data_IF_454528629919
#
_entry.id   IF_454528629919
#
_cell.length_a   1.000
_cell.length_b   1.000
_cell.length_c   1.000
_cell.angle_alpha   90.00
_cell.angle_beta   90.00
_cell.angle_gamma   90.00
#
_symmetry.space_group_name_H-M   'P 1'
#
loop_
_entity.id
_entity.type
_entity.pdbx_description
1 polymer ?
#
# COMPACT_ATOMS: atom_id res chain seq x y z
N UNK A 1 8.41 16.88 -9.91
CA UNK A 1 7.81 15.64 -9.98
C UNK A 1 6.05 15.84 -9.74
N UNK A 2 6.46 16.03 -7.85
CA UNK A 2 5.03 16.12 -7.43
C UNK A 2 4.33 17.44 -7.61
N UNK A 3 5.00 18.49 -8.02
CA UNK A 3 4.42 19.70 -8.25
C UNK A 3 3.48 19.11 -10.01
N UNK A 4 4.37 18.27 -10.68
CA UNK A 4 3.54 18.24 -12.04
C UNK A 4 2.22 16.84 -11.71
N UNK A 5 2.12 16.13 -10.58
CA UNK A 5 1.13 15.48 -10.52
C UNK A 5 0.49 16.66 -10.01
N UNK A 6 0.68 17.14 -9.11
CA UNK A 6 -0.72 18.62 -8.46
C UNK A 6 -1.33 19.44 -10.08
N UNK A 7 0.14 19.81 -10.80
CA UNK A 7 -0.96 20.18 -11.85
C UNK A 7 -1.42 19.69 -12.88
N UNK A 8 -1.25 18.36 -13.27
CA UNK A 8 -2.19 17.50 -13.78
C UNK A 8 -3.43 16.79 -13.22
N UNK A 9 -4.11 17.15 -11.67
CA UNK A 9 -5.08 17.01 -11.22
C UNK A 9 -4.96 15.91 -10.24
N UNK A 10 -3.89 15.66 -9.72
CA UNK A 10 -3.88 14.57 -8.44
C UNK A 10 -4.41 15.26 -7.14
N UNK A 11 -5.65 14.49 -6.33
CA UNK A 11 -5.42 14.84 -5.02
C UNK A 11 -5.17 14.23 -3.90
N UNK A 12 -4.17 13.04 -4.17
CA UNK A 12 -3.44 12.33 -3.47
C UNK A 12 -2.49 11.53 -4.11
N UNK A 13 -1.12 11.52 -3.51
CA UNK A 13 0.01 11.13 -3.71
C UNK A 13 -0.10 9.50 -2.97
N UNK A 14 -0.26 8.35 -3.94
CA UNK A 14 0.15 7.14 -3.19
C UNK A 14 1.58 6.41 -3.57
N UNK A 15 1.99 5.79 -2.09
CA UNK A 15 3.55 5.10 -2.33
C UNK A 15 3.43 4.15 -1.06
N UNK A 16 4.28 3.29 -1.67
CA UNK A 16 4.55 2.10 -0.58
C UNK A 16 5.59 2.81 0.52
N UNK A 17 5.85 1.27 1.39
CA UNK A 17 7.20 1.66 2.31
C UNK A 17 7.93 0.32 1.84
N UNK A 18 9.57 0.56 1.81
CA UNK A 18 10.14 -0.64 1.09
C UNK A 18 10.98 -0.96 2.59
N UNK A 19 10.28 -2.01 3.31
CA UNK A 19 11.01 -2.65 4.77
C UNK A 19 12.06 -2.37 4.18
N UNK A 20 13.21 -3.53 3.16
CA UNK A 20 14.17 -4.26 3.17
C UNK A 20 15.18 -2.99 2.68
N UNK A 21 14.44 -1.42 2.23
CA UNK A 21 15.44 -0.62 2.16
C UNK A 21 15.74 0.06 3.33
N UNK A 22 14.84 0.18 4.05
CA UNK A 22 14.67 0.58 5.49
C UNK A 22 15.24 0.25 6.97
N UNK A 23 15.08 -1.15 6.61
CA UNK A 23 15.81 -2.17 7.28
C UNK A 23 17.03 -3.01 6.83
N UNK A 24 18.23 -2.69 6.20
CA UNK A 24 19.30 -3.76 5.19
C UNK A 24 19.39 -4.72 6.39
N UNK A 25 19.67 -4.64 7.69
CA UNK A 25 19.82 -5.59 8.80
C UNK A 25 19.37 -5.34 9.83
N UNK A 26 19.09 -6.43 10.56
CA UNK A 26 18.24 -6.75 11.65
C UNK A 26 18.70 -4.94 12.75
N UNK A 27 17.11 -4.50 13.30
CA UNK A 27 17.32 -3.15 14.14
C UNK A 27 18.69 -1.89 13.54
N UNK A 28 18.89 -2.40 12.29
CA UNK A 28 19.10 -0.77 11.67
C UNK A 28 18.90 -0.40 10.25
N UNK A 29 18.12 0.69 10.54
CA UNK A 29 17.43 1.69 10.17
C UNK A 29 18.00 2.88 9.24
N UNK A 30 17.40 2.79 8.36
CA UNK A 30 17.77 3.87 7.17
C UNK A 30 16.81 4.42 6.38
N UNK A 31 16.95 5.37 6.74
CA UNK A 31 15.54 6.85 6.33
C UNK A 31 16.34 8.28 5.79
N UNK A 32 17.58 7.64 5.22
CA UNK A 32 18.39 9.15 4.29
C UNK A 32 17.98 9.16 2.99
N UNK A 33 18.91 9.59 1.92
CA UNK A 33 18.77 9.91 0.82
C UNK A 33 17.40 10.04 0.20
N UNK A 34 17.41 8.55 -0.90
CA UNK A 34 15.94 8.40 -1.47
C UNK A 34 15.23 7.77 -0.44
N UNK A 35 15.42 6.69 0.88
CA UNK A 35 14.72 6.73 1.74
C UNK A 35 13.94 7.01 2.36
N UNK A 36 14.10 9.10 2.24
CA UNK A 36 13.98 9.86 3.49
C UNK A 36 12.19 9.80 3.10
N UNK A 37 11.78 8.97 3.61
CA UNK A 37 10.07 9.16 3.66
C UNK A 37 9.15 9.79 4.43
N UNK A 38 10.02 10.86 5.84
CA UNK A 38 9.34 11.82 6.34
C UNK A 38 9.47 13.13 5.49
N UNK A 39 10.63 13.25 4.54
CA UNK A 39 11.05 14.42 3.70
C UNK A 39 9.73 14.15 2.46
N UNK A 40 9.80 13.68 2.13
CA UNK A 40 8.40 12.55 1.01
C UNK A 40 7.64 13.34 1.27
N UNK A 41 6.59 12.82 2.41
CA UNK A 41 5.56 13.18 3.03
C UNK A 41 5.36 14.36 3.10
N UNK A 42 6.34 14.60 3.59
CA UNK A 42 6.18 16.56 4.03
C UNK A 42 6.93 17.18 3.02
N UNK A 43 6.75 16.57 1.73
CA UNK A 43 7.50 17.13 0.38
C UNK A 43 5.79 17.45 -0.30
N UNK A 44 5.14 16.36 -0.18
CA UNK A 44 3.61 16.35 -0.78
C UNK A 44 3.20 16.97 -0.13
N UNK A 45 2.64 16.92 1.48
CA UNK A 45 1.85 17.96 2.34
C UNK A 45 2.34 19.55 1.99
N UNK A 46 3.43 20.15 1.36
CA UNK A 46 3.96 21.29 1.26
C UNK A 46 2.92 21.89 -0.17
N UNK A 47 2.87 21.00 -1.22
CA UNK A 47 2.17 21.23 -2.42
C UNK A 47 0.85 20.97 -2.19
N UNK A 48 -0.03 20.71 -1.17
CA UNK A 48 -0.99 20.75 -0.78
C UNK A 48 -1.95 19.47 -1.30
N UNK A 49 -1.60 18.37 -1.61
CA UNK A 49 -1.63 17.13 -1.69
C UNK A 49 -1.78 16.08 -0.20
N UNK A 50 -2.37 15.21 -0.37
CA UNK A 50 -2.62 14.35 0.65
C UNK A 50 -2.04 13.04 0.46
N UNK A 51 -1.83 12.05 1.70
CA UNK A 51 -0.96 10.71 0.94
C UNK A 51 -1.96 9.87 0.85
N UNK A 52 -2.14 8.67 0.55
CA UNK A 52 -2.39 7.32 0.79
C UNK A 52 -0.75 6.09 1.07
N UNK A 53 -0.39 6.17 2.22
CA UNK A 53 0.66 5.56 2.86
C UNK A 53 0.21 3.65 2.86
N UNK A 54 0.75 3.05 2.03
CA UNK A 54 0.68 1.56 1.70
C UNK A 54 2.02 0.80 2.72
N UNK A 55 1.76 0.78 3.89
CA UNK A 55 3.16 0.14 4.98
C UNK A 55 3.21 -1.16 4.18
N UNK A 56 2.46 -2.03 3.93
CA UNK A 56 2.74 -3.36 4.04
C UNK A 56 2.48 -4.45 5.01
N UNK A 57 3.79 -5.16 4.95
CA UNK A 57 4.91 -5.14 4.71
C UNK A 57 5.57 -5.42 3.93
N UNK A 58 4.62 -6.63 2.92
CA UNK A 58 4.59 -7.06 2.34
C UNK A 58 3.85 -5.89 0.80
N UNK A 59 4.90 -5.88 -0.21
CA UNK A 59 4.34 -4.68 -0.47
C UNK A 59 4.49 -5.46 -2.70
N UNK A 60 4.70 -6.31 -2.73
CA UNK A 60 4.89 -6.86 -3.77
C UNK A 60 5.75 -5.70 -4.89
N UNK A 61 4.91 -4.81 -5.74
CA UNK A 61 5.36 -3.61 -6.35
C UNK A 61 6.69 -3.46 -7.22
N UNK A 62 6.63 -4.96 -7.73
CA UNK A 62 7.79 -5.51 -8.76
C UNK A 62 9.62 -4.80 -8.05
N UNK A 63 9.38 -5.19 -7.00
CA UNK A 63 10.67 -4.76 -6.02
C UNK A 63 11.17 -5.78 -5.01
N UNK A 64 12.90 -5.62 -5.22
CA UNK A 64 12.94 -6.88 -4.70
C UNK A 64 12.55 -7.84 -3.54
N UNK A 65 12.57 -8.96 -3.28
CA UNK A 65 11.98 -9.84 -2.89
C UNK A 65 10.54 -9.25 -2.12
N UNK A 66 10.02 -8.62 -2.63
CA UNK A 66 8.46 -8.13 -2.28
C UNK A 66 8.81 -7.18 -1.32
N UNK A 67 9.54 -6.40 -0.68
CA UNK A 67 10.02 -5.47 0.24
C UNK A 67 10.28 -5.74 1.31
N UNK A 68 10.45 -7.73 1.15
CA UNK A 68 11.30 -7.89 2.84
C UNK A 68 12.53 -7.88 2.69
N UNK A 69 13.00 -7.87 3.75
CA UNK A 69 14.85 -7.91 4.50
C UNK A 69 14.84 -9.30 3.81
N UNK A 70 15.89 -9.44 3.14
CA UNK A 70 16.54 -10.65 2.81
C UNK A 70 17.08 -11.99 4.04
N UNK A 71 17.27 -10.85 5.09
CA UNK A 71 18.23 -11.52 6.60
C UNK A 71 16.74 -11.96 6.91
N UNK A 72 15.45 -11.64 7.04
CA UNK A 72 14.40 -11.61 7.71
C UNK A 72 13.77 -13.13 7.41
N UNK A 73 14.30 -14.00 6.24
CA UNK A 73 13.90 -15.37 5.85
C UNK A 73 15.00 -16.04 6.50
N UNK A 74 15.70 -15.79 7.20
CA UNK A 74 17.17 -16.50 8.35
C UNK A 74 16.64 -16.27 9.58
N UNK A 75 15.35 -15.74 10.24
CA UNK A 75 14.89 -15.83 11.23
C UNK A 75 14.69 -17.27 12.01
N UNK A 76 14.80 -17.66 12.90
CA UNK A 76 14.39 -19.00 13.03
C UNK A 76 13.25 -19.27 13.27
N UNK A 77 12.41 -20.35 12.52
CA UNK A 77 11.25 -20.33 12.58
C UNK A 77 10.22 -19.74 11.82
N UNK A 78 10.58 -19.07 11.03
CA UNK A 78 9.56 -17.99 10.17
C UNK A 78 9.05 -18.81 8.91
N UNK A 79 8.08 -17.99 9.02
CA UNK A 79 7.15 -18.58 7.82
C UNK A 79 6.66 -17.24 7.28
N UNK A 80 6.78 -16.52 6.18
CA UNK A 80 6.30 -15.90 5.64
C UNK A 80 4.28 -15.13 4.90
N UNK A 81 3.75 -14.47 5.80
CA UNK A 81 2.55 -14.12 4.99
C UNK A 81 1.72 -15.05 5.73
N UNK A 82 1.76 -15.49 6.59
CA UNK A 82 1.07 -16.53 7.66
C UNK A 82 1.00 -16.97 9.09
N UNK A 83 0.01 -17.67 9.95
CA UNK A 83 -0.07 -17.14 11.51
C UNK A 83 1.15 -17.78 11.82
N UNK A 84 2.39 -17.05 11.84
CA UNK A 84 3.75 -17.56 12.47
C UNK A 84 3.97 -16.03 13.24
N UNK A 85 4.31 -16.68 14.78
CA UNK A 85 4.77 -15.78 15.06
C UNK A 85 5.50 -15.18 15.48
N UNK A 86 7.41 -15.48 14.60
CA UNK A 86 8.60 -14.80 14.32
C UNK A 86 7.85 -14.05 13.01
N UNK A 87 7.07 -14.41 12.31
CA UNK A 87 6.54 -13.49 11.14
C UNK A 87 6.32 -11.81 11.71
N UNK A 88 4.57 -12.44 12.26
CA UNK A 88 4.06 -11.82 13.20
C UNK A 88 4.74 -10.61 14.09
N UNK A 89 5.54 -11.10 14.45
CA UNK A 89 6.48 -9.76 15.79
C UNK A 89 7.66 -9.30 15.07
N UNK A 90 8.11 -9.63 13.87
CA UNK A 90 8.55 -8.80 13.09
C UNK A 90 8.17 -7.81 11.98
N UNK A 91 7.31 -8.02 11.77
CA UNK A 91 6.34 -7.53 10.69
C UNK A 91 5.13 -6.48 11.50
N UNK A 92 5.05 -6.60 12.88
CA UNK A 92 4.37 -5.76 13.68
C UNK A 92 5.84 -4.65 14.24
N UNK A 93 6.66 -5.07 14.74
CA UNK A 93 7.86 -4.24 14.98
C UNK A 93 8.06 -3.09 13.65
N UNK A 94 8.24 -3.50 12.50
CA UNK A 94 8.47 -2.26 10.94
C UNK A 94 7.10 -1.91 11.18
N UNK A 95 5.64 -2.35 11.46
CA UNK A 95 4.62 -1.52 11.04
C UNK A 95 4.91 -0.24 12.18
N UNK A 96 5.19 -1.08 13.68
CA UNK A 96 4.96 0.02 14.71
C UNK A 96 6.16 1.39 14.35
N UNK A 97 7.28 1.20 13.54
CA UNK A 97 8.47 1.59 13.60
C UNK A 97 7.44 2.79 12.60
N UNK A 98 7.16 2.41 11.29
CA UNK A 98 6.50 3.43 10.74
C UNK A 98 5.53 4.29 10.96
N UNK A 99 4.48 3.71 11.74
CA UNK A 99 3.65 4.28 12.49
C UNK A 99 3.81 5.64 13.19
N UNK A 100 4.83 5.60 14.61
CA UNK A 100 5.71 6.02 15.08
C UNK A 100 6.30 6.84 14.72
N UNK A 101 6.83 6.77 12.99
CA UNK A 101 7.30 7.81 13.03
C UNK A 101 6.51 9.13 12.30
N UNK A 102 5.82 8.02 11.42
CA UNK A 102 4.25 8.99 10.90
C UNK A 102 4.33 9.74 12.13
N UNK A 103 3.76 9.62 13.63
CA UNK A 103 3.19 10.36 14.37
C UNK A 103 3.75 11.43 14.87
N UNK A 104 4.97 10.87 15.45
CA UNK A 104 6.19 12.05 16.24
C UNK A 104 6.46 13.41 14.85
N UNK A 105 5.99 13.11 13.47
CA UNK A 105 6.46 14.02 12.80
C UNK A 105 4.65 14.47 12.34
N UNK A 106 3.49 14.19 13.22
CA UNK A 106 2.47 14.73 12.94
C UNK A 106 1.73 14.59 11.51
N UNK A 107 2.15 13.73 10.81
CA UNK A 107 1.81 12.99 9.50
C UNK A 107 0.38 13.14 9.15
N UNK A 108 -0.44 12.08 10.24
CA UNK A 108 -1.55 11.59 9.88
C UNK A 108 -2.71 12.54 9.98
N UNK A 109 -3.74 12.38 8.57
CA UNK A 109 -4.45 14.21 8.78
C UNK A 109 -5.08 14.37 9.95
N UNK A 110 -5.49 13.70 10.77
CA UNK A 110 -6.29 13.97 12.38
C UNK A 110 -5.26 14.71 13.12
N UNK A 111 -3.65 14.68 12.64
CA UNK A 111 -2.67 15.74 13.47
C UNK A 111 -2.73 16.92 12.57
N UNK A 112 -2.99 17.06 11.62
CA UNK A 112 -2.67 17.83 10.80
C UNK A 112 -2.04 17.92 10.02
N UNK A 113 -1.42 16.40 9.26
CA UNK A 113 -0.51 15.75 8.09
C UNK A 113 -1.35 15.47 7.11
N UNK A 114 -0.43 15.54 5.96
CA UNK A 114 -0.98 15.08 4.51
C UNK A 114 -1.79 13.50 4.69
N UNK A 115 -1.22 12.33 5.86
CA UNK A 115 -1.83 10.65 5.41
C UNK A 115 -3.11 10.65 5.75
N UNK A 116 -3.96 10.21 4.70
CA UNK A 116 -5.57 10.20 5.08
C UNK A 116 -6.03 9.34 5.29
N UNK A 117 -5.10 8.29 4.63
CA UNK A 117 -5.31 6.35 4.98
C UNK A 117 -3.79 5.83 4.57
N UNK A 118 -4.14 4.47 5.31
CA UNK A 118 -3.13 3.58 5.13
C UNK A 118 -3.46 2.28 4.67
N UNK A 119 -2.54 1.14 3.90
CA UNK A 119 -2.71 -0.10 3.96
C UNK A 119 -2.02 -1.35 4.60
N UNK A 120 -2.45 -2.07 5.54
CA UNK A 120 -1.61 -2.85 5.35
C UNK A 120 -2.00 -4.36 4.80
N UNK A 121 -1.01 -5.37 4.30
CA UNK A 121 -0.63 -6.34 4.41
C UNK A 121 -0.74 -5.22 2.24
N UNK A 122 -0.51 -6.66 1.57
CA UNK A 122 -0.89 -6.47 -0.05
C UNK A 122 -1.83 -7.39 -0.82
N UNK A 123 -2.82 -7.25 -1.71
CA UNK A 123 -3.09 -8.47 -2.05
C UNK A 123 -2.91 -10.09 -1.78
N UNK A 124 -3.14 -9.92 -0.56
CA UNK A 124 -3.50 -11.26 0.77
C UNK A 124 -4.34 -12.31 0.11
N UNK A 125 -5.62 -11.70 -0.05
CA UNK A 125 -7.16 -12.36 -0.32
C UNK A 125 -6.77 -14.06 -1.14
N UNK A 126 -6.35 -13.98 -2.16
CA UNK A 126 -5.53 -15.09 -3.08
C UNK A 126 -4.48 -15.45 -2.00
N UNK A 127 -4.10 -15.58 -1.72
CA UNK A 127 -2.77 -15.79 -1.32
C UNK A 127 -3.40 -16.72 0.45
N UNK A 128 -4.47 -16.04 1.07
CA UNK A 128 -5.39 -16.55 2.01
C UNK A 128 -6.38 -17.61 1.56
N UNK A 129 -6.77 -17.58 0.44
CA UNK A 129 -7.66 -18.64 -0.38
C UNK A 129 -6.63 -19.85 -0.16
N UNK A 130 -5.88 -19.76 -0.67
CA UNK A 130 -5.11 -20.98 -1.17
C UNK A 130 -4.34 -21.56 0.50
N UNK A 131 -3.93 -20.58 1.12
CA UNK A 131 -3.35 -21.47 2.27
C UNK A 131 -4.21 -21.65 4.03
N UNK A 132 -5.80 -21.10 3.15
CA UNK A 132 -6.72 -21.84 4.66
C UNK A 132 -6.46 -21.26 5.72
N UNK A 133 -6.89 -21.84 6.82
CA UNK A 133 -7.57 -21.47 8.37
C UNK A 133 -6.45 -20.39 8.14
N UNK A 134 -4.98 -21.06 8.01
CA UNK A 134 -3.78 -20.14 9.09
C UNK A 134 -3.71 -18.76 8.20
N UNK A 135 -4.54 -18.41 7.32
CA UNK A 135 -4.30 -17.30 6.21
C UNK A 135 -5.60 -16.18 7.12
N UNK A 136 -6.51 -16.50 7.02
CA UNK A 136 -7.77 -16.46 7.37
C UNK A 136 -7.09 -15.98 9.28
N UNK A 137 -6.05 -16.36 9.86
CA UNK A 137 -6.32 -16.37 11.43
C UNK A 137 -4.79 -15.09 11.41
N UNK A 138 -4.13 -15.22 10.33
CA UNK A 138 -3.32 -13.86 10.16
C UNK A 138 -4.11 -12.66 9.46
N UNK A 139 -4.80 -13.03 8.61
CA UNK A 139 -5.46 -11.28 7.86
C UNK A 139 -6.02 -10.76 9.03
N UNK A 140 -7.20 -11.41 10.41
CA UNK A 140 -7.57 -10.99 11.56
C UNK A 140 -6.51 -10.46 11.99
N UNK A 141 -5.83 -11.36 12.80
CA UNK A 141 -4.64 -10.34 13.21
C UNK A 141 -4.17 -9.27 12.65
N UNK A 142 -3.61 -9.08 11.44
CA UNK A 142 -2.60 -7.66 10.70
C UNK A 142 -3.26 -6.61 11.11
N UNK A 143 -4.97 -7.10 10.70
CA UNK A 143 -6.07 -6.02 10.33
C UNK A 143 -6.31 -5.24 11.90
N UNK A 144 -6.24 -6.16 12.83
CA UNK A 144 -6.44 -5.47 14.69
C UNK A 144 -5.36 -5.19 14.92
N UNK A 145 -3.61 -5.56 14.53
CA UNK A 145 -2.70 -4.88 14.57
C UNK A 145 -2.93 -3.50 14.12
N UNK A 146 -2.60 -3.45 13.34
CA UNK A 146 -2.72 -2.30 12.29
C UNK A 146 -3.51 -0.96 12.60
N UNK A 147 -5.15 -1.27 13.14
CA UNK A 147 -6.20 -0.97 13.46
C UNK A 147 -5.65 -0.05 15.22
N UNK A 148 -5.63 -1.10 15.96
CA UNK A 148 -4.59 -0.92 17.39
C UNK A 148 -3.57 0.20 17.10
N UNK A 149 -2.99 0.41 16.15
CA UNK A 149 -1.93 1.29 16.14
C UNK A 149 -2.54 2.78 16.48
N UNK A 150 -4.13 2.50 16.20
CA UNK A 150 -4.77 4.27 16.39
C UNK A 150 -3.88 5.87 16.09
N UNK A 151 -3.84 5.17 14.08
CA UNK A 151 -3.24 6.69 13.23
C UNK A 151 -4.26 7.21 13.25
N UNK A 152 -5.85 6.97 13.36
CA UNK A 152 -6.77 8.31 13.84
C UNK A 152 -7.59 8.40 12.05
N UNK A 153 -6.85 7.53 11.16
CA UNK A 153 -7.26 7.46 9.74
C UNK A 153 -7.64 6.23 9.18
N UNK A 154 -8.36 5.96 8.20
CA UNK A 154 -8.93 4.83 7.97
C UNK A 154 -7.71 3.72 7.18
N UNK A 155 -8.03 2.41 7.87
CA UNK A 155 -7.02 1.79 7.19
C UNK A 155 -7.57 0.61 5.95
N UNK A 156 -7.29 0.39 5.25
CA UNK A 156 -7.85 -0.49 3.92
C UNK A 156 -6.55 -1.49 3.30
N UNK A 157 -6.85 -3.17 2.89
CA UNK A 157 -6.45 -3.69 2.15
C UNK A 157 -6.91 -3.78 0.54
N UNK A 158 -5.94 -3.86 -0.03
CA UNK A 158 -6.44 -4.47 -1.93
C UNK A 158 -6.44 -6.05 -2.32
N UNK A 159 -8.12 -6.25 -2.88
CA UNK A 159 -7.72 -7.80 -2.88
C UNK A 159 -7.77 -8.54 -1.86
N UNK A 160 -8.80 -8.18 -0.96
CA UNK A 160 -9.32 -8.93 0.37
C UNK A 160 -10.75 -8.94 0.46
N UNK A 161 -10.88 -9.79 -0.16
CA UNK A 161 -12.84 -9.82 0.23
C UNK A 161 -13.25 -9.48 2.12
N UNK A 162 -12.56 -10.68 2.39
CA UNK A 162 -13.41 -10.76 3.97
C UNK A 162 -12.27 -10.01 5.13
N UNK A 163 -12.22 -8.77 4.85
CA UNK A 163 -11.97 -7.46 5.65
C UNK A 163 -12.46 -7.88 6.91
N UNK A 164 -11.70 -8.24 8.21
CA UNK A 164 -12.14 -7.74 9.21
C UNK A 164 -12.97 -6.16 9.62
N UNK A 165 -13.80 -5.53 10.15
CA UNK A 165 -14.30 -4.33 10.42
C UNK A 165 -13.03 -3.68 11.43
N UNK A 166 -12.50 -2.45 11.40
CA UNK A 166 -13.04 -1.31 10.57
C UNK A 166 -12.10 -1.45 8.96
N UNK A 167 -11.93 -1.93 8.41
CA UNK A 167 -10.76 -1.84 7.48
C UNK A 167 -12.06 -1.76 6.03
N UNK A 168 -11.65 -0.99 5.08
CA UNK A 168 -12.12 -1.34 3.77
C UNK A 168 -11.20 -2.05 2.73
N UNK A 169 -11.83 -2.92 2.12
CA UNK A 169 -11.62 -3.58 0.85
C UNK A 169 -11.46 -2.14 -0.16
N UNK A 170 -10.43 -3.19 -1.12
CA UNK A 170 -10.35 -2.10 -2.19
C UNK A 170 -9.73 -2.83 -3.34
N UNK A 171 -10.06 -2.44 -4.79
CA UNK A 171 -9.52 -3.36 -5.74
C UNK A 171 -8.72 -2.57 -6.61
N UNK A 172 -7.84 -4.27 -7.26
CA UNK A 172 -6.52 -3.18 -8.24
C UNK A 172 -6.89 -3.90 -9.20
N UNK A 173 -6.29 -3.27 -10.79
CA UNK A 173 -6.30 -3.77 -11.98
C UNK A 173 -6.91 -2.82 -13.41
N UNK A 174 -6.71 -3.09 -14.62
CA UNK A 174 -6.94 -2.52 -15.19
C UNK A 174 -8.59 -1.88 -15.55
N UNK A 175 -9.72 -2.61 -14.64
CA UNK A 175 -10.78 -2.16 -14.54
C UNK A 175 -11.13 -2.82 -13.40
N UNK A 176 -11.93 -1.60 -12.99
CA UNK A 176 -12.70 -2.25 -10.87
C UNK A 176 -14.57 -1.66 -11.25
N UNK A 177 -14.64 -1.50 -12.46
CA UNK A 177 -16.46 -0.93 -12.02
C UNK A 177 -17.19 -2.03 -11.55
N UNK A 178 -16.93 -3.26 -11.53
CA UNK A 178 -17.93 -3.98 -11.28
C UNK A 178 -17.63 -4.31 -9.95
N UNK A 179 -16.69 -3.81 -9.41
CA UNK A 179 -16.39 -4.14 -7.69
C UNK A 179 -16.95 -3.38 -7.12
N UNK A 180 -17.22 -4.25 -5.38
CA UNK A 180 -18.17 -3.12 -4.61
C UNK A 180 -17.85 -3.55 -3.26
N UNK A 181 -17.53 -3.47 -2.05
CA UNK A 181 -16.72 -3.50 -0.85
C UNK A 181 -17.95 -4.49 -0.28
N UNK A 182 -17.03 -5.38 0.33
CA UNK A 182 -18.42 -6.73 0.70
C UNK A 182 -18.84 -5.98 1.75
N UNK A 183 -18.80 -5.17 2.43
CA UNK A 183 -19.43 -4.40 3.79
C UNK A 183 -20.10 -3.64 2.96
N UNK A 184 -21.63 -3.07 3.47
CA UNK A 184 -22.41 -2.51 3.03
C UNK A 184 -21.71 -1.32 3.90
N UNK A 185 -21.94 -0.20 3.36
CA UNK A 185 -21.80 1.41 4.07
C UNK A 185 -20.01 1.60 3.92
N UNK A 186 -19.26 0.96 3.14
CA UNK A 186 -17.79 1.32 2.50
C UNK A 186 -17.72 1.95 1.57
N UNK A 187 -16.86 3.21 1.17
CA UNK A 187 -16.57 3.81 -0.14
C UNK A 187 -16.02 2.21 -1.11
N UNK A 188 -16.53 2.58 -2.49
CA UNK A 188 -15.90 1.85 -3.61
C UNK A 188 -14.42 2.77 -3.81
N UNK A 189 -13.48 1.97 -4.07
CA UNK A 189 -12.27 2.50 -3.88
C UNK A 189 -11.42 1.95 -4.89
N UNK A 190 -10.76 2.42 -5.76
CA UNK A 190 -9.58 1.36 -6.40
C UNK A 190 -8.48 1.92 -6.56
N UNK A 191 -7.18 0.90 -6.37
CA UNK A 191 -5.82 1.42 -5.30
C UNK A 191 -4.97 1.24 -5.98
N UNK A 192 -5.11 0.41 -7.48
CA UNK A 192 -4.00 -0.19 -8.25
C UNK A 192 -4.76 0.03 -9.88
N UNK A 193 -5.21 1.64 -10.26
CA UNK A 193 -5.59 1.69 -11.57
C UNK A 193 -4.28 1.50 -12.57
N UNK A 194 -4.10 0.24 -13.36
CA UNK A 194 -2.74 -0.11 -14.06
C UNK A 194 -2.30 0.77 -15.38
N UNK A 195 -1.43 1.86 -15.47
CA UNK A 195 -1.59 2.48 -16.34
C UNK A 195 -0.58 2.23 -17.42
N UNK A 196 -0.22 0.78 -17.18
CA UNK A 196 0.89 0.14 -18.41
C UNK A 196 1.10 -1.53 -17.50
N UNK A 197 2.15 -1.70 -17.44
CA UNK A 197 2.76 -3.43 -17.22
C UNK A 197 4.21 -2.62 -16.40
N UNK A 198 4.65 -3.85 -15.96
CA UNK A 198 6.28 -3.49 -16.12
C UNK A 198 7.09 -4.01 -16.66
N UNK A 199 8.00 -3.71 -17.08
CA UNK A 199 9.38 -4.10 -17.91
C UNK A 199 10.11 -5.21 -17.55
N UNK A 200 10.03 -6.54 -18.64
CA UNK A 200 11.14 -7.35 -17.77
C UNK A 200 12.05 -7.56 -18.78
N UNK A 201 13.53 -8.47 -18.06
CA UNK A 201 14.64 -8.05 -19.03
C UNK A 201 14.39 -9.41 -19.89
N UNK A 202 14.32 -9.01 -21.32
CA UNK A 202 14.34 -9.84 -22.87
C UNK A 202 12.58 -9.75 -22.38
N UNK A 203 11.49 -8.86 -22.49
CA UNK A 203 10.19 -8.31 -22.72
C UNK A 203 9.88 -7.14 -23.65
N UNK A 204 9.23 -6.84 -24.12
CA UNK A 204 9.31 -6.03 -24.81
C UNK A 204 8.17 -4.77 -23.53
N UNK A 205 8.38 -3.55 -24.12
CA UNK A 205 8.28 -2.31 -23.12
C UNK A 205 6.53 -2.01 -23.59
N UNK A 206 5.23 -2.80 -22.30
CA UNK A 206 4.62 -3.12 -22.90
C UNK A 206 3.90 -1.36 -22.97
N UNK A 207 2.29 -1.15 -23.05
CA UNK A 207 1.89 -0.02 -23.39
C UNK A 207 0.06 -0.20 -23.03
N UNK A 208 -0.29 0.99 -22.70
CA UNK A 208 -1.72 1.40 -22.76
C UNK A 208 -2.09 2.00 -22.90
N UNK A 209 -3.41 2.26 -23.89
CA UNK A 209 -3.91 3.41 -24.19
C UNK A 209 -4.57 4.52 -23.37
N UNK A 210 -4.14 5.77 -23.78
CA UNK A 210 -4.72 6.78 -22.92
C UNK A 210 -6.11 6.82 -22.81
N UNK A 211 -6.97 6.47 -23.79
CA UNK A 211 -8.35 6.21 -24.22
C UNK A 211 -8.81 5.27 -23.13
N UNK A 212 -8.52 4.20 -22.98
CA UNK A 212 -8.50 3.15 -22.34
C UNK A 212 -8.62 3.50 -20.78
N UNK A 213 -7.56 3.91 -20.38
CA UNK A 213 -7.20 4.11 -19.09
C UNK A 213 -8.88 5.29 -18.94
N UNK A 214 -8.59 6.42 -19.35
CA UNK A 214 -9.86 7.13 -19.47
C UNK A 214 -11.05 6.82 -19.40
N UNK A 215 -11.53 5.77 -20.15
CA UNK A 215 -12.61 5.33 -20.00
C UNK A 215 -12.89 4.31 -18.97
N UNK A 216 -11.75 3.68 -18.33
CA UNK A 216 -12.10 2.70 -16.94
C UNK A 216 -12.02 3.72 -16.01
N UNK A 217 -11.42 4.68 -15.65
CA UNK A 217 -11.55 5.91 -14.71
C UNK A 217 -12.98 6.35 -14.78
N UNK A 218 -13.86 6.82 -15.92
CA UNK A 218 -14.71 6.48 -16.27
C UNK A 218 -16.43 5.49 -15.63
N UNK A 219 -15.74 4.76 -15.83
CA UNK A 219 -16.22 3.73 -16.06
C UNK A 219 -16.63 3.70 -14.41
N UNK A 220 -15.27 3.43 -13.46
CA UNK A 220 -15.47 3.44 -12.12
C UNK A 220 -16.06 4.81 -11.60
N UNK A 221 -16.02 5.71 -12.02
CA UNK A 221 -16.63 7.17 -11.20
C UNK A 221 -17.90 7.03 -11.49
N UNK A 222 -18.83 6.88 -12.57
CA UNK A 222 -19.82 7.03 -12.88
C UNK A 222 -20.59 5.51 -12.23
N UNK A 223 -20.08 4.67 -11.44
CA UNK A 223 -20.53 3.51 -11.28
C UNK A 223 -20.66 2.92 -9.40
N UNK A 224 -20.07 4.46 -9.07
CA UNK A 224 -20.31 4.95 -7.65
C UNK A 224 -18.73 5.01 -7.08
N UNK A 225 -17.79 4.52 -8.06
CA UNK A 225 -16.47 5.15 -7.57
C UNK A 225 -15.98 6.60 -6.82
N UNK A 226 -15.35 6.50 -5.85
CA UNK A 226 -15.07 7.25 -4.80
C UNK A 226 -13.72 8.01 -5.03
N UNK A 227 -12.45 6.91 -5.35
CA UNK A 227 -11.20 7.00 -5.14
C UNK A 227 -10.89 6.29 -6.13
N UNK A 228 -9.55 6.36 -6.92
CA UNK A 228 -9.21 5.46 -8.11
C UNK A 228 -7.33 5.87 -8.11
N UNK A 229 -6.76 5.33 -7.73
CA UNK A 229 -5.11 5.71 -8.10
C UNK A 229 -4.87 4.91 -8.97
N UNK A 230 -3.91 6.13 -9.95
CA UNK A 230 -2.52 5.17 -10.81
C UNK A 230 -1.92 4.70 -10.34
N UNK A 231 -1.44 3.07 -10.93
CA UNK A 231 -0.31 2.60 -10.47
C UNK A 231 0.20 2.56 -12.04
N UNK A 232 1.44 2.81 -11.91
CA UNK A 232 1.70 4.11 -11.33
C UNK A 232 1.66 5.27 -12.52
N UNK A 233 1.19 6.80 -12.33
CA UNK A 233 1.22 7.64 -12.24
C UNK A 233 2.87 8.53 -12.44
N UNK A 234 3.97 8.01 -11.65
CA UNK A 234 5.31 7.58 -12.00
C UNK A 234 6.12 6.47 -11.87
N UNK A 235 6.36 5.41 -12.61
CA UNK A 235 6.91 4.13 -12.00
C UNK A 235 8.38 4.60 -11.77
N UNK A 236 9.51 5.38 -12.62
CA UNK A 236 10.38 5.68 -12.10
C UNK A 236 11.36 4.53 -12.58
N UNK A 237 12.33 4.54 -11.68
CA UNK A 237 13.92 3.55 -12.08
C UNK A 237 14.17 2.50 -10.69
N UNK A 238 14.04 1.73 -11.33
CA UNK A 238 15.17 0.55 -9.88
C UNK A 238 16.73 0.73 -10.03
N UNK A 239 16.66 1.91 -9.60
CA UNK A 239 18.46 2.32 -9.06
C UNK A 239 19.52 1.03 -8.73
#
# INVERSE_FOLDING_TARGET
>A
LIKKAKDGGLDVIQTYVFWNGHEPSPGKYYFEDRYDIVKFIKTVQQQGLYVHLRIGPYICGEWNFGGFPVWLKYVPGIEFRTDNAPFKANMQRFTEKIVSLMKAERLFETQGGPIIMSQIENEYGPVQWEIGAPGKSYIYWAAKMAVGLNTGVPWIMCKQEDVPEPMIDTCNGFYCEGFWPKKNNKPKMWTEAWTAWYTEFGGSVPYRPVEDLAYAVARSIQNGGSFVNYYMYHGGTNF
#
